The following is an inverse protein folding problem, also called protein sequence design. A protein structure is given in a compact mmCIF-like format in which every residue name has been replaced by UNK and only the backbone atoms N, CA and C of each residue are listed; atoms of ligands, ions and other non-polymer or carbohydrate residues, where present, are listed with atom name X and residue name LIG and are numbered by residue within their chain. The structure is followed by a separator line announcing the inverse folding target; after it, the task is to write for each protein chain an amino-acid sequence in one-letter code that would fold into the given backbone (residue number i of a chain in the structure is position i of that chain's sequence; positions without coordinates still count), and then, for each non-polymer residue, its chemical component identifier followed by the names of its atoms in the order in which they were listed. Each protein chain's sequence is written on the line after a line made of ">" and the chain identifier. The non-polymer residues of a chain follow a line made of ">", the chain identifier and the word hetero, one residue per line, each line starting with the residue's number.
data_IF_321305948018
#
_entry.id   IF_321305948018
#
_cell.length_a   1.000
_cell.length_b   1.000
_cell.length_c   1.000
_cell.angle_alpha   90.00
_cell.angle_beta   90.00
_cell.angle_gamma   90.00
#
_symmetry.space_group_name_H-M   'P 1'
#
loop_
_entity.id
_entity.type
_entity.pdbx_description
1 polymer ?
#
# COMPACT_ATOMS: atom_id res chain seq x y z
N UNK A 1 -10.04 -27.32 16.01
CA UNK A 1 -10.06 -27.23 14.74
C UNK A 1 -10.20 -26.06 14.95
N UNK A 2 -9.23 -24.75 14.60
CA UNK A 2 -9.40 -23.64 14.44
C UNK A 2 -9.72 -23.23 13.02
N UNK A 3 -9.85 -23.06 12.40
CA UNK A 3 -10.57 -22.63 10.92
C UNK A 3 -9.35 -21.33 10.47
N UNK A 4 -8.42 -21.70 10.57
CA UNK A 4 -7.28 -21.00 9.97
C UNK A 4 -7.85 -19.92 9.13
N UNK A 5 -8.58 -18.41 8.65
CA UNK A 5 -8.76 -17.94 7.72
C UNK A 5 -8.12 -17.87 6.77
N UNK A 6 -8.20 -18.03 4.98
CA UNK A 6 -7.21 -17.55 4.30
C UNK A 6 -6.32 -16.56 4.30
N UNK A 7 -5.26 -16.77 4.57
CA UNK A 7 -4.46 -15.23 4.84
C UNK A 7 -4.63 -14.35 3.86
N UNK A 8 -4.86 -12.99 4.08
CA UNK A 8 -6.02 -11.64 3.87
C UNK A 8 -4.30 -10.34 3.92
N UNK A 9 -4.59 -9.61 2.91
CA UNK A 9 -3.69 -8.19 3.09
C UNK A 9 -4.72 -7.02 2.56
N UNK A 10 -4.95 -5.98 2.71
CA UNK A 10 -4.94 -4.90 2.27
C UNK A 10 -4.55 -3.98 1.85
N UNK A 11 -4.55 -3.13 1.25
CA UNK A 11 -3.81 -2.07 0.50
C UNK A 11 -3.98 -0.66 1.18
N UNK A 12 -2.97 -0.16 1.84
CA UNK A 12 -3.57 1.39 2.39
C UNK A 12 -2.21 1.95 1.72
N UNK A 13 -2.61 3.21 2.04
CA UNK A 13 -1.33 4.69 1.42
C UNK A 13 -0.50 4.99 2.99
N UNK A 14 0.75 5.14 2.88
CA UNK A 14 1.39 5.48 3.97
C UNK A 14 2.19 6.83 3.70
N UNK A 15 1.88 7.74 4.53
CA UNK A 15 3.04 8.70 4.17
C UNK A 15 4.30 8.22 4.66
N UNK A 16 5.43 9.04 4.34
CA UNK A 16 6.72 8.27 4.69
C UNK A 16 7.11 9.89 5.39
N UNK A 17 7.41 10.03 6.78
CA UNK A 17 8.45 10.92 7.04
C UNK A 17 7.50 11.19 8.89
N UNK A 18 6.43 11.05 8.83
CA UNK A 18 5.90 11.43 10.37
C UNK A 18 6.88 11.02 11.66
N UNK A 19 7.92 10.29 11.70
CA UNK A 19 8.96 10.06 12.89
C UNK A 19 10.16 10.64 12.37
N UNK A 20 10.25 11.17 11.32
CA UNK A 20 11.56 11.96 11.42
C UNK A 20 11.69 13.63 11.24
N UNK A 21 10.09 14.27 10.79
CA UNK A 21 10.30 15.41 10.52
C UNK A 21 10.00 16.10 11.54
N UNK A 22 9.63 16.06 12.72
CA UNK A 22 9.82 17.29 13.85
C UNK A 22 11.37 17.48 14.06
N UNK A 23 12.32 16.69 13.79
CA UNK A 23 13.51 17.51 13.63
C UNK A 23 13.94 18.19 12.72
N UNK A 24 13.32 18.01 11.41
CA UNK A 24 13.74 18.63 10.11
C UNK A 24 13.22 19.65 9.83
N UNK A 25 11.71 19.86 10.47
CA UNK A 25 10.79 21.02 10.21
C UNK A 25 11.21 22.20 10.77
N UNK A 26 12.58 22.10 12.17
CA UNK A 26 12.90 23.44 12.73
C UNK A 26 13.64 24.27 11.78
N UNK A 27 14.33 23.27 10.53
CA UNK A 27 15.62 24.00 9.54
C UNK A 27 14.32 24.77 8.48
N UNK A 28 13.23 23.87 8.07
CA UNK A 28 12.48 24.76 6.71
C UNK A 28 11.35 25.59 7.22
N UNK A 29 11.65 26.77 8.30
CA UNK A 29 10.69 27.96 8.02
C UNK A 29 11.21 28.66 7.02
N UNK A 30 11.71 29.10 6.20
CA UNK A 30 12.13 29.35 4.64
C UNK A 30 11.91 28.67 3.42
N UNK A 31 10.35 28.78 3.62
CA UNK A 31 10.04 28.88 2.19
C UNK A 31 10.49 28.03 1.13
N UNK A 32 9.80 27.10 1.42
CA UNK A 32 9.61 25.84 0.06
C UNK A 32 8.16 24.73 0.38
N UNK A 33 7.43 24.66 -0.72
CA UNK A 33 6.59 24.15 -0.87
C UNK A 33 6.65 22.43 -0.87
N UNK A 34 6.89 21.81 0.48
CA UNK A 34 7.10 20.67 0.79
C UNK A 34 5.90 19.44 -0.16
N UNK A 35 7.02 18.83 -0.72
CA UNK A 35 6.42 17.06 -1.06
C UNK A 35 6.68 16.33 0.03
N UNK A 36 5.86 15.63 -0.10
CA UNK A 36 5.53 14.46 1.08
C UNK A 36 5.59 13.08 0.04
N UNK A 37 6.43 12.68 0.81
CA UNK A 37 6.57 10.85 0.36
C UNK A 37 5.68 10.05 0.56
N UNK A 38 5.32 9.45 -0.50
CA UNK A 38 4.08 8.02 -0.05
C UNK A 38 4.28 7.22 -1.08
N UNK A 39 3.80 6.27 -0.27
CA UNK A 39 4.15 4.47 -0.53
C UNK A 39 2.83 3.71 -0.46
N UNK A 40 2.48 2.79 -1.39
CA UNK A 40 1.52 1.83 -1.12
C UNK A 40 2.28 0.43 -0.63
N UNK A 41 1.38 0.47 0.52
CA UNK A 41 1.48 -1.00 1.89
C UNK A 41 0.75 -1.93 1.59
N UNK A 42 0.98 -3.12 1.39
CA UNK A 42 0.11 -4.45 1.64
C UNK A 42 0.27 -5.04 2.93
N UNK A 43 -0.69 -4.90 4.01
CA UNK A 43 -0.26 -5.39 5.05
C UNK A 43 -1.50 -6.12 5.73
N UNK A 44 -1.27 -6.82 6.31
CA UNK A 44 -2.49 -8.05 7.18
C UNK A 44 -3.75 -7.17 7.98
N UNK A 45 -4.03 -7.34 8.47
CA UNK A 45 -5.51 -6.98 9.18
C UNK A 45 -5.29 -6.44 10.68
N UNK A 46 -5.53 -5.73 11.46
CA UNK A 46 -4.40 -5.28 12.54
C UNK A 46 -4.81 -6.53 13.01
N UNK A 47 -5.59 -7.29 13.66
CA UNK A 47 -5.92 -8.95 14.28
C UNK A 47 -5.10 -10.13 13.47
N UNK A 48 -4.02 -9.48 13.12
CA UNK A 48 -3.17 -10.99 12.61
C UNK A 48 -1.71 -11.02 13.30
N UNK A 49 -1.45 -12.33 13.35
CA UNK A 49 -0.58 -12.18 13.76
C UNK A 49 0.95 -11.97 13.33
N UNK A 50 1.72 -11.18 14.37
CA UNK A 50 3.27 -10.25 14.45
C UNK A 50 4.34 -10.73 12.76
N UNK A 51 4.50 -12.24 12.65
CA UNK A 51 4.71 -12.92 11.63
C UNK A 51 4.43 -12.59 10.04
N UNK A 52 3.24 -11.77 10.22
CA UNK A 52 2.54 -11.73 8.89
C UNK A 52 3.15 -10.93 7.57
N UNK A 53 2.97 -11.60 6.71
CA UNK A 53 3.58 -11.11 5.65
C UNK A 53 3.22 -9.59 5.11
N UNK A 54 4.21 -8.76 5.12
CA UNK A 54 4.21 -7.33 4.76
C UNK A 54 4.89 -6.88 3.10
N UNK A 55 3.90 -6.63 2.37
CA UNK A 55 4.45 -6.00 0.77
C UNK A 55 4.23 -5.13 0.46
N UNK A 56 5.98 -4.09 0.31
CA UNK A 56 5.91 -2.67 0.51
C UNK A 56 5.71 -2.42 -1.24
N UNK A 57 5.17 -1.62 -1.90
CA UNK A 57 5.10 -0.97 -2.88
C UNK A 57 6.00 0.64 -3.06
N UNK A 58 6.52 0.90 -4.31
CA UNK A 58 7.53 2.18 -4.70
C UNK A 58 7.31 3.31 -3.81
N UNK A 59 7.70 4.25 -3.64
CA UNK A 59 7.34 5.57 -3.13
C UNK A 59 7.31 6.47 -4.15
N UNK A 60 6.71 7.68 -4.29
CA UNK A 60 6.25 8.50 -4.98
C UNK A 60 5.99 9.73 -3.90
N UNK A 61 6.13 11.36 -4.91
CA UNK A 61 6.09 12.48 -4.08
C UNK A 61 4.61 12.68 -4.09
N UNK A 62 4.29 13.26 -3.65
CA UNK A 62 2.57 13.88 -4.20
C UNK A 62 2.95 15.43 -3.02
N UNK A 63 2.27 16.56 -4.24
CA UNK A 63 2.13 18.21 -3.55
C UNK A 63 1.23 17.87 -2.44
N UNK A 64 1.88 18.29 -1.18
CA UNK A 64 0.72 18.44 -0.16
C UNK A 64 -0.56 19.69 -0.73
N UNK A 65 -0.48 20.66 -1.34
CA UNK A 65 -2.03 20.74 -1.83
C UNK A 65 -3.17 19.99 -2.76
N UNK A 66 -2.69 18.98 -2.97
CA UNK A 66 -3.56 17.95 -3.75
C UNK A 66 -4.32 17.03 -2.94
N UNK A 67 -5.61 17.26 -2.63
CA UNK A 67 -6.75 16.17 -2.02
C UNK A 67 -6.37 14.64 -3.15
N UNK A 68 -6.18 13.96 -2.13
CA UNK A 68 -5.85 12.47 -2.76
C UNK A 68 -6.98 11.34 -3.25
N UNK A 69 -8.33 12.60 -2.68
CA UNK A 69 -9.32 11.59 -3.17
C UNK A 69 -10.24 12.25 -4.21
N UNK A 70 -9.82 13.22 -4.19
CA UNK A 70 -10.56 14.96 -5.39
C UNK A 70 -10.15 14.24 -7.13
N UNK A 71 -10.76 13.55 -7.36
CA UNK A 71 -10.45 13.23 -9.23
C UNK A 71 -11.10 14.05 -9.95
N UNK A 72 -11.20 15.26 -9.99
CA UNK A 72 -11.58 16.25 -10.49
C UNK A 72 -11.06 17.10 -11.80
N UNK A 73 -9.75 17.38 -11.15
CA UNK A 73 -8.75 17.96 -12.49
C UNK A 73 -7.71 17.16 -12.72
N UNK A 74 -6.99 17.11 -13.97
CA UNK A 74 -6.04 16.11 -14.81
C UNK A 74 -4.72 16.34 -13.76
N UNK A 75 -4.90 15.63 -12.67
CA UNK A 75 -4.11 15.27 -11.47
C UNK A 75 -2.55 14.04 -12.43
N UNK A 76 -1.70 14.74 -12.64
CA UNK A 76 -0.68 13.72 -12.85
C UNK A 76 0.38 13.07 -11.83
N UNK A 77 -0.14 14.03 -10.32
CA UNK A 77 0.24 12.66 -9.47
C UNK A 77 -1.36 11.09 -9.26
N UNK A 78 -1.93 11.77 -9.55
CA UNK A 78 -2.76 10.11 -9.75
C UNK A 78 -2.76 8.94 -10.38
N UNK A 79 -2.11 9.39 -11.62
CA UNK A 79 -1.77 8.62 -12.96
C UNK A 79 0.02 8.03 -12.36
N UNK A 80 0.92 8.76 -11.49
CA UNK A 80 1.83 8.27 -10.98
C UNK A 80 1.16 7.20 -9.65
N UNK A 81 0.52 7.35 -8.88
CA UNK A 81 -0.34 6.63 -7.65
C UNK A 81 -0.77 5.47 -8.14
N UNK A 82 -1.38 5.50 -9.35
CA UNK A 82 -2.20 4.58 -9.98
C UNK A 82 -0.75 3.73 -10.29
N UNK A 83 0.12 4.00 -11.31
CA UNK A 83 1.19 3.46 -11.62
C UNK A 83 1.93 2.57 -10.89
N UNK A 84 2.27 3.39 -9.21
CA UNK A 84 2.53 2.45 -8.11
C UNK A 84 1.87 1.41 -7.47
N UNK A 85 0.32 1.95 -7.60
CA UNK A 85 -0.61 0.92 -7.30
C UNK A 85 -0.55 -0.73 -7.88
N UNK A 86 -0.49 -0.33 -9.41
CA UNK A 86 -0.34 -1.53 -10.09
C UNK A 86 1.48 -2.32 -10.36
N UNK A 87 1.93 -1.45 -10.08
CA UNK A 87 3.51 -2.11 -9.65
C UNK A 87 3.45 -2.99 -8.30
N UNK A 88 2.74 -2.64 -7.03
CA UNK A 88 2.40 -3.28 -6.11
C UNK A 88 1.21 -4.47 -6.44
N UNK A 89 0.33 -4.26 -6.90
CA UNK A 89 -0.28 -5.59 -7.28
C UNK A 89 0.61 -6.46 -8.60
N UNK A 90 1.46 -6.07 -9.15
CA UNK A 90 1.84 -7.00 -9.80
C UNK A 90 2.72 -8.01 -9.32
N UNK A 91 3.49 -7.23 -8.37
CA UNK A 91 4.26 -7.79 -7.11
C UNK A 91 3.20 -9.30 -6.30
N UNK A 92 1.87 -8.44 -5.71
CA UNK A 92 1.40 -9.40 -4.84
C UNK A 92 0.84 -10.63 -5.50
N UNK A 93 0.56 -10.39 -7.12
CA UNK A 93 0.46 -11.73 -8.00
C UNK A 93 1.54 -12.25 -8.40
N UNK A 94 2.50 -11.98 -8.28
CA UNK A 94 3.71 -12.87 -8.48
C UNK A 94 4.14 -13.55 -7.15
N UNK A 95 3.94 -13.34 -6.08
CA UNK A 95 3.81 -13.56 -4.62
C UNK A 95 2.73 -14.79 -4.48
N UNK A 96 1.99 -15.21 -5.38
CA UNK A 96 0.60 -15.31 -5.46
C UNK A 96 -0.30 -15.13 -4.86
N UNK A 97 -0.58 -13.81 -4.73
CA UNK A 97 -1.45 -12.96 -4.29
C UNK A 97 -2.60 -12.63 -4.88
N UNK A 98 -4.10 -13.21 -4.80
CA UNK A 98 -5.39 -13.22 -5.91
C UNK A 98 -5.98 -11.70 -5.17
N UNK A 99 -6.71 -11.22 -6.13
CA UNK A 99 -7.31 -10.08 -5.49
C UNK A 99 -8.57 -10.29 -4.80
N UNK A 100 -9.65 -9.90 -3.77
CA UNK A 100 -10.44 -10.66 -3.65
C UNK A 100 -11.89 -9.48 -3.49
N UNK A 101 -11.04 -8.40 -3.98
CA UNK A 101 -12.35 -7.41 -4.37
C UNK A 101 -11.77 -5.98 -3.27
N UNK A 102 -12.39 -4.77 -3.37
CA UNK A 102 -12.66 -3.27 -2.83
C UNK A 102 -13.16 -3.11 -1.45
N UNK A 103 -12.52 -3.17 -0.37
CA UNK A 103 -12.94 -3.10 0.95
C UNK A 103 -12.58 -1.99 1.77
N UNK A 104 -11.85 -0.98 0.99
CA UNK A 104 -12.01 0.61 1.50
C UNK A 104 -12.96 1.39 1.33
N UNK A 105 -12.78 2.52 1.38
CA UNK A 105 -13.16 3.98 1.26
C UNK A 105 -12.74 4.14 0.07
N UNK A 106 -11.38 4.38 -0.04
CA UNK A 106 -10.61 4.86 -1.20
C UNK A 106 -10.10 3.98 -2.44
N UNK A 107 -10.24 4.53 -3.47
CA UNK A 107 -10.38 3.93 -4.41
C UNK A 107 -8.59 2.77 -4.73
N UNK A 108 -7.43 2.94 -3.87
CA UNK A 108 -6.34 2.25 -3.63
C UNK A 108 -6.58 1.10 -2.59
N UNK A 109 -7.90 1.37 -2.12
CA UNK A 109 -7.76 0.30 -1.04
C UNK A 109 -8.77 -1.23 -1.28
N UNK A 110 -7.92 -2.02 -1.79
CA UNK A 110 -7.80 -3.62 -2.18
C UNK A 110 -7.54 -4.40 -1.48
N UNK A 111 -8.12 -5.59 -1.20
CA UNK A 111 -7.97 -6.53 -0.63
C UNK A 111 -7.35 -7.77 -1.26
N UNK A 112 -6.69 -8.89 -0.96
CA UNK A 112 -6.21 -9.74 -1.31
C UNK A 112 -6.18 -10.90 -0.55
N UNK A 113 -6.09 -12.05 -0.92
CA UNK A 113 -5.74 -13.22 -0.67
C UNK A 113 -5.36 -14.49 -1.19
N UNK A 114 -4.83 -15.47 -0.24
CA UNK A 114 -3.17 -16.11 -0.99
C UNK A 114 -4.24 -17.22 -0.50
N UNK A 115 -4.69 -18.11 -1.21
CA UNK A 115 -5.29 -19.76 -1.31
C UNK A 115 -4.56 -20.11 -0.80
N UNK A 116 -3.80 -20.77 0.61
CA UNK A 116 -3.05 -21.66 1.51
C UNK A 116 -2.13 -22.58 0.40
N UNK A 117 -0.80 -22.19 0.16
CA UNK A 117 -0.29 -22.78 -0.63
C UNK A 117 -0.54 -24.46 -0.72
N UNK A 118 -1.34 -25.13 -1.99
CA UNK A 118 -1.10 -26.41 -2.15
C UNK A 118 0.35 -26.86 -2.08
N UNK A 119 0.70 -27.67 -1.40
CA UNK A 119 1.88 -28.88 -1.24
C UNK A 119 2.35 -28.72 -2.73
N UNK A 120 3.37 -28.22 -3.23
CA UNK A 120 3.53 -28.45 -4.17
C UNK A 120 4.25 -30.14 -3.74
N UNK A 121 3.45 -30.92 -3.84
CA UNK A 121 3.74 -32.41 -4.36
C UNK A 121 4.74 -32.86 -5.32
N UNK A 122 5.94 -32.96 -4.70
CA UNK A 122 7.02 -33.13 -6.12
C UNK A 122 6.42 -34.49 -5.88
N UNK A 123 6.02 -34.90 -6.81
CA UNK A 123 5.98 -36.45 -7.68
C UNK A 123 7.26 -37.03 -7.11
N UNK A 124 7.18 -38.41 -6.92
CA UNK A 124 8.37 -39.05 -6.74
C UNK A 124 9.05 -39.99 -7.85
#
# INVERSE_FOLDING_TARGET
>A
MTTQGAPRLEVHLEELGRRSWVAALMSTLTGSFGTAQYRFVARPPDDAPDDATIVLGATFPVLRAQDLDDLVEPHAWLDLARARLDELEARLRVEGWSPAGTTGRHWWSRTYVRTGGLPMSVAR
#
